data_IF_198729131441
#
_entry.id   IF_198729131441
#
_cell.length_a   1.000
_cell.length_b   1.000
_cell.length_c   1.000
_cell.angle_alpha   90.00
_cell.angle_beta   90.00
_cell.angle_gamma   90.00
#
_symmetry.space_group_name_H-M   'P 1'
#
loop_
_entity.id
_entity.type
_entity.pdbx_description
1 polymer ?
#
# COMPACT_ATOMS: atom_id res chain seq x y z
N UNK A 1 45.17 -13.35 18.87
CA UNK A 1 44.30 -13.94 17.56
C UNK A 1 43.30 -12.96 16.92
N UNK A 2 43.86 -12.86 15.91
CA UNK A 2 42.74 -11.60 15.21
C UNK A 2 41.24 -11.89 15.35
N UNK A 3 40.57 -11.15 15.55
CA UNK A 3 38.98 -11.32 15.97
C UNK A 3 38.43 -11.59 14.46
N UNK A 4 38.65 -11.13 13.56
CA UNK A 4 38.53 -11.61 12.18
C UNK A 4 38.66 -13.52 11.81
N UNK A 5 39.75 -13.73 12.08
CA UNK A 5 40.15 -14.97 12.25
C UNK A 5 39.09 -15.56 13.18
N UNK A 6 38.93 -15.79 14.11
CA UNK A 6 37.82 -16.51 15.03
C UNK A 6 36.89 -15.80 14.85
N UNK A 7 35.99 -15.11 13.76
CA UNK A 7 35.18 -15.36 13.41
C UNK A 7 34.93 -15.76 12.11
N UNK A 8 35.70 -16.41 11.16
CA UNK A 8 36.30 -17.12 10.04
C UNK A 8 36.03 -19.00 10.73
N UNK A 9 36.79 -18.90 11.41
CA UNK A 9 36.64 -19.95 12.07
C UNK A 9 35.66 -20.63 12.96
N UNK A 10 34.87 -19.60 13.61
CA UNK A 10 33.20 -20.24 14.20
C UNK A 10 32.39 -20.29 12.72
N UNK A 11 32.41 -19.75 11.76
CA UNK A 11 31.77 -19.66 10.69
C UNK A 11 31.70 -20.92 10.12
N UNK A 12 33.32 -21.40 9.89
CA UNK A 12 33.66 -22.69 8.94
C UNK A 12 33.24 -23.65 9.78
N UNK A 13 32.82 -23.78 11.46
CA UNK A 13 32.26 -25.10 11.91
C UNK A 13 30.79 -25.63 12.30
N UNK A 14 30.19 -24.24 11.85
CA UNK A 14 28.92 -24.62 11.23
C UNK A 14 28.13 -25.21 10.17
N UNK A 15 27.35 -25.85 10.38
CA UNK A 15 26.74 -26.97 9.11
C UNK A 15 25.92 -25.58 7.95
N UNK A 16 26.05 -26.21 6.85
CA UNK A 16 25.48 -25.69 6.16
C UNK A 16 24.12 -24.85 5.87
N UNK A 17 22.79 -25.53 6.80
CA UNK A 17 21.68 -24.72 7.29
C UNK A 17 22.18 -23.55 8.12
N UNK A 18 22.93 -23.91 9.05
CA UNK A 18 23.39 -22.78 10.33
C UNK A 18 23.77 -21.41 9.70
N UNK A 19 24.81 -21.92 8.57
CA UNK A 19 25.33 -20.68 7.80
C UNK A 19 24.08 -19.93 6.89
N UNK A 20 23.62 -20.43 5.92
CA UNK A 20 22.44 -19.96 5.25
C UNK A 20 21.57 -18.75 6.19
N UNK A 21 21.09 -19.17 7.83
CA UNK A 21 20.52 -18.51 8.78
C UNK A 21 21.40 -17.28 9.18
N UNK A 22 22.65 -17.89 9.37
CA UNK A 22 23.70 -16.53 9.46
C UNK A 22 24.17 -15.48 8.94
N UNK A 23 23.99 -15.74 7.85
CA UNK A 23 24.31 -14.95 6.55
C UNK A 23 22.80 -14.02 6.07
N UNK A 24 21.81 -14.54 6.40
CA UNK A 24 20.33 -14.22 6.06
C UNK A 24 20.21 -12.60 7.48
N UNK A 25 20.62 -13.58 8.48
CA UNK A 25 20.43 -12.56 9.41
C UNK A 25 21.88 -11.28 9.40
N UNK A 26 22.92 -11.62 9.03
CA UNK A 26 24.22 -10.17 8.92
C UNK A 26 23.65 -10.01 7.58
N UNK A 27 22.71 -10.14 6.82
CA UNK A 27 22.00 -9.31 5.60
C UNK A 27 21.17 -8.49 6.02
N UNK A 28 20.70 -8.79 7.12
CA UNK A 28 19.58 -8.25 7.83
C UNK A 28 20.36 -7.12 8.66
N UNK A 29 21.42 -7.50 9.41
CA UNK A 29 22.12 -6.40 10.41
C UNK A 29 22.84 -5.38 9.61
N UNK A 30 23.28 -5.94 7.77
CA UNK A 30 24.30 -4.76 7.47
C UNK A 30 23.42 -3.85 6.69
N UNK A 31 21.80 -4.53 6.51
CA UNK A 31 20.75 -3.61 5.97
C UNK A 31 20.53 -2.46 6.80
N UNK A 32 20.63 -2.93 8.28
CA UNK A 32 20.14 -1.99 9.59
C UNK A 32 21.04 -0.77 9.77
N UNK A 33 22.25 -1.22 9.47
CA UNK A 33 23.59 -0.15 9.50
C UNK A 33 23.84 0.57 8.02
N UNK A 34 23.37 0.19 7.06
CA UNK A 34 22.78 0.96 6.11
C UNK A 34 21.92 2.24 6.28
N UNK A 35 20.93 1.63 6.97
CA UNK A 35 19.60 2.56 7.34
C UNK A 35 20.14 3.81 8.28
N UNK A 36 21.07 3.25 9.52
CA UNK A 36 21.35 4.19 10.42
C UNK A 36 22.71 5.26 10.15
N UNK A 37 23.10 4.75 8.94
CA UNK A 37 24.28 5.57 7.95
C UNK A 37 23.57 6.50 6.79
N UNK A 38 21.79 6.61 6.82
CA UNK A 38 20.94 7.08 5.91
C UNK A 38 21.84 9.23 6.46
N UNK A 39 22.47 9.50 6.26
CA UNK A 39 22.88 11.17 6.52
C UNK A 39 21.05 11.82 6.21
N UNK A 40 20.66 12.49 7.71
CA UNK A 40 19.66 12.77 7.36
C UNK A 40 19.67 14.00 6.31
N UNK A 41 19.85 13.61 4.93
CA UNK A 41 19.97 14.93 3.74
C UNK A 41 18.28 15.15 3.49
N UNK A 42 18.09 16.13 4.38
CA UNK A 42 16.85 17.14 3.63
C UNK A 42 16.88 17.76 2.24
N UNK A 43 16.37 17.36 1.26
CA UNK A 43 16.48 18.35 0.09
C UNK A 43 15.79 19.33 -0.01
N UNK A 44 14.31 19.15 0.92
CA UNK A 44 13.40 20.45 0.85
C UNK A 44 12.46 20.12 1.86
N UNK A 45 11.69 21.08 2.05
CA UNK A 45 10.37 21.67 3.19
C UNK A 45 9.03 20.45 2.59
N UNK A 46 9.36 19.60 3.61
CA UNK A 46 8.49 18.87 3.53
C UNK A 46 6.71 19.24 3.60
N UNK A 47 6.17 20.37 3.84
CA UNK A 47 4.96 20.91 3.67
C UNK A 47 4.86 21.62 2.26
N UNK A 48 6.41 22.26 1.67
CA UNK A 48 5.79 23.66 0.45
C UNK A 48 6.76 22.87 -0.42
N UNK A 49 7.59 21.98 -0.33
CA UNK A 49 8.64 21.62 -1.13
C UNK A 49 9.68 22.75 -1.49
N UNK A 50 9.76 24.14 -0.77
CA UNK A 50 10.66 24.67 -1.26
C UNK A 50 12.05 24.15 -0.62
N UNK A 51 13.17 24.36 -1.34
CA UNK A 51 14.47 24.44 -0.87
C UNK A 51 15.22 25.33 0.01
N UNK A 52 14.49 26.86 0.44
CA UNK A 52 14.87 27.83 1.11
C UNK A 52 14.35 27.47 2.57
N UNK A 53 15.31 26.71 3.56
CA UNK A 53 15.20 26.55 4.82
C UNK A 53 16.88 26.68 5.14
N UNK A 54 16.99 26.95 6.72
CA UNK A 54 17.62 26.54 7.33
C UNK A 54 17.77 25.67 9.13
N UNK A 55 19.12 25.41 9.18
CA UNK A 55 18.74 24.54 11.05
C UNK A 55 18.15 25.51 11.74
N UNK A 56 17.47 24.98 12.63
CA UNK A 56 16.87 25.73 13.58
C UNK A 56 17.82 24.79 14.98
N UNK A 57 18.23 24.72 15.49
CA UNK A 57 18.72 24.01 16.81
C UNK A 57 18.62 22.25 16.69
N UNK A 58 19.00 22.07 17.61
CA UNK A 58 18.37 20.71 18.02
C UNK A 58 17.49 20.11 19.45
N UNK A 59 16.43 19.30 19.03
CA UNK A 59 16.11 18.93 19.94
C UNK A 59 15.85 17.23 20.36
N UNK A 60 16.38 16.83 21.50
CA UNK A 60 16.34 15.87 21.81
C UNK A 60 17.55 14.56 21.14
N UNK A 61 18.46 15.56 20.93
CA UNK A 61 19.45 15.28 19.35
C UNK A 61 19.41 15.51 18.41
N UNK A 62 18.13 15.17 17.78
CA UNK A 62 17.33 15.61 16.24
C UNK A 62 17.64 16.88 15.70
N UNK A 63 18.20 17.51 14.52
CA UNK A 63 18.66 18.53 13.80
C UNK A 63 17.10 19.26 13.56
N UNK A 64 16.70 20.40 14.13
CA UNK A 64 15.32 20.76 13.42
C UNK A 64 16.07 21.67 12.31
N UNK A 65 14.94 21.78 11.35
CA UNK A 65 15.26 23.16 10.00
C UNK A 65 13.78 23.78 10.32
N UNK A 66 14.05 25.23 9.90
CA UNK A 66 12.75 25.82 9.59
C UNK A 66 12.75 26.54 7.81
N UNK A 67 11.89 26.27 7.36
CA UNK A 67 11.46 26.95 6.02
C UNK A 67 11.24 28.61 6.31
N UNK A 68 12.41 29.50 5.10
CA UNK A 68 12.05 30.60 5.54
C UNK A 68 10.94 30.83 4.47
N UNK A 69 10.26 30.20 3.52
CA UNK A 69 9.07 30.36 2.38
C UNK A 69 7.86 29.83 3.67
N UNK A 70 7.48 29.01 4.34
CA UNK A 70 6.67 28.61 4.66
C UNK A 70 6.48 28.85 6.33
N UNK A 71 7.43 29.39 7.16
CA UNK A 71 7.92 29.32 8.34
C UNK A 71 7.43 28.14 9.20
N UNK A 72 7.28 26.98 8.67
CA UNK A 72 7.05 25.76 9.37
C UNK A 72 8.30 25.13 10.04
N UNK A 73 8.37 24.80 11.28
CA UNK A 73 9.42 23.28 11.32
C UNK A 73 9.59 22.27 11.40
N UNK A 74 10.57 21.73 11.12
CA UNK A 74 10.47 20.60 10.87
C UNK A 74 11.78 19.62 10.72
N UNK A 75 11.84 18.07 10.89
CA UNK A 75 12.92 17.23 10.77
C UNK A 75 12.78 16.54 9.95
N UNK A 76 14.03 15.60 9.79
CA UNK A 76 14.30 14.66 8.43
C UNK A 76 13.04 13.64 8.71
N UNK A 77 12.49 13.26 9.63
CA UNK A 77 11.28 12.41 9.47
C UNK A 77 9.94 13.12 9.26
N UNK A 78 9.78 14.06 9.52
CA UNK A 78 8.55 15.07 9.23
C UNK A 78 7.94 14.70 7.66
N UNK A 79 6.65 14.50 7.88
CA UNK A 79 6.01 13.55 6.65
C UNK A 79 6.37 12.35 6.62
N UNK A 80 7.10 11.22 6.87
CA UNK A 80 7.76 9.82 6.70
C UNK A 80 7.49 8.90 7.76
N UNK A 81 7.09 7.92 7.67
CA UNK A 81 6.20 6.71 8.33
C UNK A 81 6.99 6.40 9.93
N UNK A 82 8.32 7.56 9.51
CA UNK A 82 8.83 7.33 10.99
C UNK A 82 8.51 8.57 12.26
N UNK A 83 7.67 9.38 11.58
CA UNK A 83 7.78 10.46 12.62
C UNK A 83 6.44 10.52 13.79
N UNK A 84 7.66 10.99 14.83
CA UNK A 84 7.06 10.56 16.54
C UNK A 84 7.24 9.05 16.87
N UNK A 85 7.91 8.40 16.06
CA UNK A 85 8.36 7.01 16.69
C UNK A 85 9.63 6.68 17.58
N UNK A 86 9.05 6.40 18.95
CA UNK A 86 9.80 6.52 20.02
C UNK A 86 10.36 5.12 20.39
N UNK A 87 10.10 4.38 20.09
CA UNK A 87 10.84 2.94 20.18
C UNK A 87 11.17 2.55 18.54
N UNK A 88 12.19 2.46 18.24
CA UNK A 88 12.62 2.59 16.43
C UNK A 88 12.76 1.20 16.16
N UNK A 89 13.92 0.58 17.20
CA UNK A 89 14.02 -0.92 16.96
C UNK A 89 13.13 -1.66 16.88
N UNK A 90 11.56 -1.56 17.66
CA UNK A 90 10.61 -2.86 17.49
C UNK A 90 9.72 -1.53 16.16
N UNK A 91 10.15 -0.64 15.84
CA UNK A 91 9.39 -0.17 15.00
C UNK A 91 10.10 -0.53 13.38
N UNK A 92 11.34 -0.99 13.53
CA UNK A 92 12.26 -1.65 12.18
C UNK A 92 11.89 -3.11 12.47
N UNK A 93 11.91 -4.12 13.67
CA UNK A 93 11.50 -5.34 13.78
C UNK A 93 10.07 -5.50 12.63
N UNK A 94 8.85 -4.87 13.23
CA UNK A 94 7.21 -4.18 12.86
C UNK A 94 7.70 -4.60 10.97
N UNK A 95 8.13 -3.67 11.04
CA UNK A 95 8.06 -3.36 9.50
C UNK A 95 8.58 -4.61 8.49
N UNK A 96 10.02 -4.76 9.52
CA UNK A 96 10.50 -6.04 8.34
C UNK A 96 9.15 -7.42 8.33
N UNK A 97 8.77 -7.92 9.66
CA UNK A 97 7.80 -8.71 9.48
C UNK A 97 6.60 -8.44 8.46
N UNK A 98 6.32 -6.98 8.18
CA UNK A 98 4.96 -6.57 7.96
C UNK A 98 5.58 -7.05 6.02
N UNK A 99 7.00 -6.75 5.62
CA UNK A 99 7.13 -6.72 4.55
C UNK A 99 7.65 -8.44 4.44
N UNK A 100 8.43 -9.25 4.52
CA UNK A 100 8.53 -10.35 4.83
C UNK A 100 7.79 -11.21 4.56
N UNK A 101 6.37 -11.48 6.07
CA UNK A 101 5.54 -12.27 6.03
C UNK A 101 4.10 -11.84 5.69
N UNK A 102 4.06 -10.60 5.05
CA UNK A 102 2.80 -9.97 4.29
C UNK A 102 2.02 -9.67 5.28
N UNK A 103 0.70 -9.97 5.31
CA UNK A 103 -0.65 -9.44 6.16
C UNK A 103 -0.80 -10.31 7.14
N UNK A 104 0.03 -9.60 8.60
CA UNK A 104 -0.44 -10.69 9.55
C UNK A 104 -1.56 -9.80 11.03
N UNK A 105 -2.57 -10.94 11.15
CA UNK A 105 -3.43 -9.96 12.18
C UNK A 105 -2.86 -9.08 13.50
N UNK A 106 -3.18 -8.27 13.38
CA UNK A 106 -3.02 -7.02 14.73
C UNK A 106 -2.60 -7.47 15.95
N UNK A 107 -2.88 -8.64 16.74
CA UNK A 107 -2.96 -9.48 17.85
C UNK A 107 -1.75 -10.25 17.71
N UNK A 108 -1.07 -10.71 16.63
CA UNK A 108 -0.31 -11.51 16.29
C UNK A 108 1.23 -10.75 16.67
N UNK A 109 1.00 -9.78 15.77
CA UNK A 109 2.04 -8.43 15.48
C UNK A 109 2.08 -7.85 16.35
N UNK A 110 1.38 -7.32 17.51
CA UNK A 110 1.68 -7.08 18.78
C UNK A 110 2.45 -7.94 19.66
N UNK A 111 2.31 -9.15 19.84
CA UNK A 111 2.85 -10.19 20.61
C UNK A 111 4.14 -10.70 20.27
N UNK A 112 4.36 -10.39 18.60
CA UNK A 112 5.78 -10.82 18.10
C UNK A 112 6.82 -9.24 18.19
N UNK A 113 5.87 -8.37 17.99
CA UNK A 113 7.07 -7.47 18.65
C UNK A 113 6.97 -6.46 20.11
N UNK A 114 6.29 -7.03 20.74
CA UNK A 114 6.04 -6.55 21.98
C UNK A 114 5.36 -5.36 22.46
N UNK A 115 4.32 -4.75 21.31
CA UNK A 115 3.93 -3.50 21.81
C UNK A 115 2.52 -3.55 22.15
N UNK A 116 1.30 -2.59 22.09
CA UNK A 116 0.29 -2.85 22.58
C UNK A 116 -0.71 -2.82 20.86
N UNK A 117 -1.63 -3.20 21.29
CA UNK A 117 -2.30 -3.55 19.82
C UNK A 117 -3.05 -2.27 18.97
N UNK A 118 -3.03 -1.01 20.05
CA UNK A 118 -3.06 0.17 19.08
C UNK A 118 -1.83 0.76 18.64
N UNK A 119 -0.66 0.51 19.44
CA UNK A 119 0.66 0.34 18.71
C UNK A 119 0.77 0.43 17.29
N UNK A 120 0.25 -1.22 17.15
CA UNK A 120 0.73 -1.84 16.09
C UNK A 120 -0.33 -1.56 15.16
N UNK A 121 -1.64 -0.96 15.23
CA UNK A 121 -2.12 -0.28 14.43
C UNK A 121 -2.15 1.18 14.05
N UNK A 122 -1.46 1.87 14.79
CA UNK A 122 -0.73 3.02 14.59
C UNK A 122 0.16 2.78 13.21
N UNK A 123 1.17 1.87 13.69
CA UNK A 123 2.38 1.85 12.93
C UNK A 123 1.96 1.55 11.65
N UNK A 124 1.29 0.54 11.65
CA UNK A 124 0.61 -0.32 10.28
C UNK A 124 0.14 1.05 9.20
N UNK A 125 -1.33 1.93 9.52
CA UNK A 125 -1.75 2.81 8.61
C UNK A 125 -0.29 4.09 8.49
N UNK A 126 0.42 3.99 9.46
CA UNK A 126 1.70 5.04 9.39
C UNK A 126 3.07 3.90 8.08
N UNK A 127 2.93 3.06 8.02
CA UNK A 127 3.47 2.87 6.82
C UNK A 127 3.04 2.44 5.76
N UNK A 128 1.64 1.92 5.67
CA UNK A 128 0.81 1.53 4.67
C UNK A 128 0.27 3.49 4.07
N UNK A 129 0.40 4.76 4.57
CA UNK A 129 0.09 5.73 4.45
C UNK A 129 1.70 5.97 3.37
N UNK A 130 2.85 5.99 4.11
CA UNK A 130 4.02 6.06 3.67
C UNK A 130 4.23 5.73 2.25
N UNK A 131 3.42 4.32 1.91
CA UNK A 131 3.58 3.32 0.59
C UNK A 131 3.04 4.94 -0.39
N UNK A 132 4.21 4.91 -1.43
CA UNK A 132 3.66 5.68 -2.60
C UNK A 132 2.89 4.71 -3.57
N UNK A 133 1.72 5.11 -3.92
CA UNK A 133 0.71 4.53 -5.09
C UNK A 133 1.79 4.79 -6.38
N UNK A 134 2.13 3.45 -7.02
CA UNK A 134 2.94 3.37 -8.30
C UNK A 134 1.47 4.06 -9.39
N UNK A 135 1.72 5.66 -10.03
CA UNK A 135 1.59 5.85 -11.10
C UNK A 135 1.85 5.17 -12.36
N UNK A 136 2.34 4.15 -12.18
CA UNK A 136 2.48 3.73 -13.50
C UNK A 136 1.48 3.49 -14.38
N UNK A 137 1.42 3.72 -15.81
CA UNK A 137 1.00 3.49 -17.03
C UNK A 137 0.38 1.85 -16.89
N UNK A 138 -0.86 1.33 -17.54
CA UNK A 138 -1.34 -0.02 -17.65
C UNK A 138 -1.04 -0.14 -19.02
N UNK A 139 -0.10 -1.14 -19.41
CA UNK A 139 0.27 -1.37 -20.53
C UNK A 139 -0.86 -2.52 -20.85
N UNK A 140 -0.54 -3.57 -22.54
CA UNK A 140 -0.79 -4.70 -22.94
C UNK A 140 -2.34 -4.95 -22.22
N UNK A 141 -2.57 -5.96 -21.78
CA UNK A 141 -3.83 -6.66 -21.18
C UNK A 141 -3.89 -6.31 -20.12
N UNK A 142 -4.91 -5.31 -19.60
CA UNK A 142 -5.35 -5.14 -18.25
C UNK A 142 -6.42 -5.42 -17.87
N UNK A 143 -6.61 -6.18 -16.56
CA UNK A 143 -7.97 -6.60 -15.80
C UNK A 143 -8.13 -5.57 -15.53
N UNK A 144 -9.41 -5.47 -14.92
CA UNK A 144 -10.43 -4.91 -14.36
C UNK A 144 -12.12 -5.09 -13.64
N UNK A 145 -11.87 -4.70 -12.56
CA UNK A 145 -13.25 -5.56 -11.59
C UNK A 145 -13.52 -4.70 -10.38
N UNK A 146 -14.78 -4.40 -10.07
CA UNK A 146 -15.46 -3.69 -8.84
C UNK A 146 -15.36 -4.73 -7.79
N UNK A 147 -14.77 -4.23 -6.48
CA UNK A 147 -15.45 -5.19 -5.18
C UNK A 147 -16.05 -3.97 -4.63
N UNK A 148 -17.19 -4.11 -3.86
CA UNK A 148 -17.89 -3.54 -2.44
C UNK A 148 -17.67 -3.98 -1.21
N UNK A 149 -17.92 -2.69 -0.45
CA UNK A 149 -17.73 -3.32 0.97
C UNK A 149 -19.13 -2.35 1.44
N UNK A 150 -19.56 -2.91 2.43
CA UNK A 150 -21.22 -1.92 2.96
C UNK A 150 -20.66 -0.82 3.64
N UNK A 151 -21.20 0.24 3.57
CA UNK A 151 -20.74 1.53 4.34
C UNK A 151 -21.12 1.22 5.66
N UNK A 152 -20.46 1.68 6.66
CA UNK A 152 -20.47 1.79 8.09
C UNK A 152 -20.77 3.47 8.25
N UNK A 153 -22.14 3.31 8.83
CA UNK A 153 -22.60 4.05 9.80
C UNK A 153 -22.81 4.45 10.83
N UNK A 154 -21.72 3.70 11.73
CA UNK A 154 -21.96 3.14 13.49
C UNK A 154 -21.06 4.09 14.17
N UNK A 155 -22.17 4.76 15.16
CA UNK A 155 -21.60 6.02 15.33
C UNK A 155 -22.32 7.41 15.24
N UNK A 156 -23.09 7.21 13.99
CA UNK A 156 -23.76 8.70 13.81
C UNK A 156 -25.49 8.45 14.41
N UNK A 157 -25.73 9.67 14.78
CA UNK A 157 -27.18 9.52 15.18
C UNK A 157 -27.84 10.50 14.26
N UNK A 158 -29.29 9.94 14.30
CA UNK A 158 -30.26 11.11 13.34
C UNK A 158 -30.09 10.49 11.34
N UNK A 159 -30.05 9.22 11.30
CA UNK A 159 -29.75 8.76 10.56
C UNK A 159 -31.02 8.57 9.86
N UNK A 160 -31.69 9.56 8.74
CA UNK A 160 -32.97 9.02 8.26
C UNK A 160 -33.19 7.67 8.02
N UNK A 161 -32.10 6.83 7.11
CA UNK A 161 -32.60 5.36 7.14
C UNK A 161 -30.82 4.63 7.78
N UNK A 162 -30.99 3.71 8.55
CA UNK A 162 -30.37 3.20 9.31
C UNK A 162 -30.01 1.71 8.40
N UNK A 163 -28.85 0.81 8.01
CA UNK A 163 -28.34 -0.32 8.32
C UNK A 163 -28.85 -1.48 9.35
N UNK A 164 -29.37 -2.12 9.29
CA UNK A 164 -29.47 -3.33 10.03
C UNK A 164 -27.77 -3.96 10.35
N UNK A 165 -28.16 -4.48 11.32
CA UNK A 165 -26.40 -5.28 11.64
C UNK A 165 -27.09 -6.77 10.99
N UNK A 166 -25.93 -7.29 10.19
CA UNK A 166 -25.56 -8.60 8.93
C UNK A 166 -26.09 -8.05 7.67
N UNK A 167 -25.79 -7.09 7.12
CA UNK A 167 -25.65 -6.49 6.12
C UNK A 167 -26.96 -5.79 5.22
N UNK A 168 -26.66 -5.60 3.85
CA UNK A 168 -28.63 -4.94 3.12
C UNK A 168 -29.20 -5.85 2.55
N UNK A 169 -30.20 -5.52 2.93
CA UNK A 169 -31.75 -5.99 2.41
C UNK A 169 -31.56 -5.87 0.95
N UNK A 170 -31.14 -4.84 0.41
CA UNK A 170 -30.81 -4.08 -1.25
C UNK A 170 -29.95 -5.42 -1.55
N UNK A 171 -30.55 -5.52 -3.14
CA UNK A 171 -29.96 -6.65 -3.58
C UNK A 171 -29.49 -5.53 -4.66
N UNK A 172 -28.66 -6.34 -5.28
CA UNK A 172 -27.36 -5.11 -5.91
C UNK A 172 -26.89 -3.95 -6.22
N UNK A 173 -26.31 -3.08 -6.77
CA UNK A 173 -25.46 -1.92 -6.71
C UNK A 173 -26.34 -0.92 -5.70
N UNK A 174 -26.13 -0.25 -4.88
CA UNK A 174 -26.79 0.40 -4.02
C UNK A 174 -25.96 1.54 -3.27
N UNK A 175 -26.76 2.65 -2.34
CA UNK A 175 -25.88 3.45 -1.88
C UNK A 175 -25.23 3.53 -0.73
N UNK A 176 -25.39 2.03 -0.30
CA UNK A 176 -24.61 1.53 1.43
C UNK A 176 -23.20 0.64 1.08
N UNK A 177 -22.81 0.59 -0.27
CA UNK A 177 -22.04 0.34 -0.29
C UNK A 177 -20.44 0.86 -1.13
N UNK A 178 -19.52 0.66 -0.44
CA UNK A 178 -18.44 1.30 -0.85
C UNK A 178 -17.87 0.65 -2.02
N UNK A 179 -17.63 1.30 -3.13
CA UNK A 179 -17.08 0.61 -4.41
C UNK A 179 -15.50 0.70 -4.53
N UNK A 180 -14.65 0.09 -4.75
CA UNK A 180 -13.09 -0.07 -4.77
C UNK A 180 -12.96 -0.86 -6.07
N UNK A 181 -12.45 0.01 -6.74
CA UNK A 181 -11.76 -0.59 -8.66
C UNK A 181 -10.72 -1.38 -8.45
N UNK A 182 -10.13 -2.54 -8.86
CA UNK A 182 -9.21 -3.36 -8.73
C UNK A 182 -8.40 -2.70 -10.40
N UNK A 183 -7.75 -2.95 -10.77
CA UNK A 183 -6.85 -2.75 -11.97
C UNK A 183 -5.32 -3.47 -11.86
N UNK A 184 -5.04 -4.14 -12.92
CA UNK A 184 -4.03 -5.14 -13.23
C UNK A 184 -3.69 -5.16 -14.34
N UNK A 185 -2.31 -4.88 -14.67
CA UNK A 185 -1.28 -5.34 -16.12
C UNK A 185 -0.87 -6.05 -15.71
N UNK A 186 -0.29 -7.33 -17.42
CA UNK A 186 0.38 -8.40 -17.49
C UNK A 186 1.66 -7.60 -16.46
N UNK A 187 2.55 -6.69 -16.74
CA UNK A 187 3.43 -6.50 -16.47
C UNK A 187 3.85 -5.79 -14.73
N UNK A 188 2.74 -6.35 -14.21
CA UNK A 188 2.45 -6.33 -12.97
C UNK A 188 2.17 -4.78 -12.20
N UNK A 189 2.00 -3.92 -12.95
CA UNK A 189 1.17 -2.43 -12.37
C UNK A 189 -0.22 -2.97 -12.08
N UNK A 190 -0.64 -1.85 -10.76
CA UNK A 190 -1.83 -2.33 -10.37
C UNK A 190 -2.15 -1.50 -9.32
N UNK A 191 -3.31 -0.92 -9.28
CA UNK A 191 -3.85 -0.04 -8.49
C UNK A 191 -5.19 -0.50 -8.00
N UNK A 192 -5.66 0.25 -6.78
CA UNK A 192 -6.74 -0.52 -5.88
C UNK A 192 -7.17 1.15 -5.78
N UNK A 193 -8.19 1.56 -6.08
CA UNK A 193 -8.71 2.95 -5.19
C UNK A 193 -10.15 2.37 -4.92
N UNK A 194 -10.46 3.35 -3.56
CA UNK A 194 -11.92 3.75 -3.02
C UNK A 194 -12.38 4.77 -4.37
N UNK A 195 -13.62 4.12 -5.53
CA UNK A 195 -13.68 5.41 -5.80
C UNK A 195 -14.83 5.76 -5.95
N UNK A 196 -16.13 5.59 -5.20
CA UNK A 196 -17.33 5.99 -4.71
C UNK A 196 -18.02 5.25 -3.59
N UNK A 197 -18.98 5.80 -2.81
CA UNK A 197 -20.44 5.09 -2.45
C UNK A 197 -21.21 5.19 -3.30
N UNK A 198 -22.16 4.03 -3.46
CA UNK A 198 -23.39 3.95 -4.16
C UNK A 198 -22.70 3.12 -5.46
N UNK A 199 -23.33 3.03 -6.27
CA UNK A 199 -23.23 2.58 -7.89
C UNK A 199 -22.31 3.25 -9.01
N UNK A 200 -21.33 2.38 -9.68
CA UNK A 200 -19.50 2.56 -9.90
C UNK A 200 -20.74 2.91 -11.28
N UNK A 201 -20.11 4.63 -11.79
CA UNK A 201 -19.93 4.93 -13.09
C UNK A 201 -18.64 5.15 -13.75
N UNK A 202 -19.06 5.07 -14.97
CA UNK A 202 -17.89 5.70 -15.73
C UNK A 202 -16.65 6.52 -15.95
N UNK A 203 -17.48 7.80 -15.28
CA UNK A 203 -16.46 8.98 -15.09
C UNK A 203 -15.65 8.34 -13.51
N UNK A 204 -16.27 7.72 -12.67
CA UNK A 204 -15.16 7.11 -11.83
C UNK A 204 -14.16 6.60 -12.65
N UNK A 205 -14.38 5.22 -13.46
CA UNK A 205 -13.37 4.86 -14.15
C UNK A 205 -12.52 6.03 -14.56
N UNK A 206 -13.01 6.63 -15.10
CA UNK A 206 -12.06 7.85 -15.85
C UNK A 206 -11.27 8.79 -15.23
N UNK A 207 -11.64 8.84 -13.92
CA UNK A 207 -11.16 9.46 -12.86
C UNK A 207 -10.07 8.98 -12.86
N UNK A 208 -9.99 7.61 -12.23
CA UNK A 208 -9.05 7.34 -11.48
C UNK A 208 -7.76 6.44 -12.59
N UNK A 209 -8.17 5.45 -13.25
CA UNK A 209 -7.23 5.12 -14.54
C UNK A 209 -7.37 5.68 -16.21
N UNK A 210 -8.07 6.50 -16.59
CA UNK A 210 -8.19 6.94 -17.88
C UNK A 210 -7.03 7.29 -18.24
N UNK A 211 -6.05 8.17 -17.76
CA UNK A 211 -4.92 9.10 -18.28
C UNK A 211 -3.49 8.02 -17.85
N UNK A 212 -3.78 6.81 -16.93
CA UNK A 212 -2.81 5.94 -16.99
C UNK A 212 -3.34 4.46 -18.51
N UNK A 213 -4.06 4.21 -18.64
CA UNK A 213 -4.56 3.00 -20.01
C UNK A 213 -3.84 4.14 -21.44
N UNK A 214 -2.92 3.16 -22.15
CA UNK A 214 -2.65 3.32 -22.75
C UNK A 214 -3.46 2.65 -23.96
N UNK A 215 -3.69 3.45 -25.33
CA UNK A 215 -4.49 3.73 -26.27
C UNK A 215 -4.77 2.12 -27.25
N UNK A 216 -3.54 1.64 -26.79
CA UNK A 216 -3.40 0.00 -27.19
C UNK A 216 -3.43 -1.06 -26.13
N UNK A 217 -4.20 -0.54 -24.89
CA UNK A 217 -4.20 -1.11 -23.91
C UNK A 217 -5.69 -2.24 -24.28
N UNK A 218 -5.63 -3.55 -23.72
CA UNK A 218 -7.00 -4.39 -24.33
C UNK A 218 -6.93 -4.46 -23.28
N UNK A 219 -8.76 -3.79 -22.56
CA UNK A 219 -9.05 -3.92 -21.40
C UNK A 219 -10.39 -5.10 -21.02
N UNK A 220 -9.94 -6.31 -19.72
CA UNK A 220 -10.62 -7.63 -19.90
C UNK A 220 -11.26 -6.92 -18.34
N UNK A 221 -12.51 -7.44 -18.42
CA UNK A 221 -13.57 -7.05 -17.25
C UNK A 221 -14.83 -8.30 -17.68
N UNK A 222 -15.91 -8.29 -16.29
CA UNK A 222 -17.40 -8.82 -16.79
C UNK A 222 -17.70 -7.95 -17.54
N UNK A 223 -18.94 -8.13 -17.66
CA UNK A 223 -19.73 -7.29 -18.01
C UNK A 223 -20.75 -6.47 -17.89
N UNK A 224 -19.69 -5.70 -16.50
CA UNK A 224 -20.09 -4.62 -16.24
C UNK A 224 -20.45 -3.31 -16.84
N UNK A 225 -21.61 -2.57 -17.21
CA UNK A 225 -22.00 -1.64 -17.96
C UNK A 225 -21.04 -0.67 -17.75
N UNK A 226 -20.71 0.00 -16.57
CA UNK A 226 -19.57 1.42 -15.98
C UNK A 226 -18.49 0.87 -17.22
N UNK A 227 -18.03 -0.07 -16.62
CA UNK A 227 -16.54 -0.52 -17.45
C UNK A 227 -16.96 -0.84 -18.96
N UNK A 228 -18.40 -1.12 -19.68
CA UNK A 228 -18.53 -1.00 -21.30
C UNK A 228 -18.21 0.51 -21.41
N UNK A 229 -19.03 1.10 -20.83
CA UNK A 229 -19.03 2.35 -21.27
C UNK A 229 -17.89 3.52 -21.01
N UNK A 230 -17.05 3.23 -20.29
CA UNK A 230 -15.77 3.35 -20.40
C UNK A 230 -15.00 3.00 -21.24
N UNK A 231 -14.69 2.01 -21.72
CA UNK A 231 -14.42 1.63 -22.65
C UNK A 231 -14.65 2.22 -24.19
N UNK A 232 -15.91 2.12 -24.57
CA UNK A 232 -16.31 2.80 -25.84
C UNK A 232 -16.01 4.30 -25.38
N UNK A 233 -16.76 4.93 -24.31
CA UNK A 233 -15.85 6.32 -24.92
C UNK A 233 -14.68 7.12 -24.97
N UNK A 234 -13.31 6.19 -24.36
CA UNK A 234 -12.29 6.16 -25.31
C UNK A 234 -11.89 5.60 -25.70
N UNK A 235 -12.19 4.64 -26.84
CA UNK A 235 -12.13 3.79 -27.72
C UNK A 235 -11.28 2.78 -27.30
N UNK A 236 -11.18 2.09 -26.16
CA UNK A 236 -10.47 0.85 -25.79
C UNK A 236 -10.88 -0.28 -26.48
N UNK A 237 -10.22 -1.37 -27.02
CA UNK A 237 -10.35 -2.53 -27.33
C UNK A 237 -10.88 -3.15 -25.97
N UNK A 238 -12.05 -3.61 -25.85
CA UNK A 238 -13.09 -4.26 -24.75
C UNK A 238 -13.25 -5.98 -25.16
N UNK A 239 -12.45 -6.62 -24.37
CA UNK A 239 -13.05 -7.63 -24.00
C UNK A 239 -13.56 -8.24 -22.87
N UNK A 240 -15.03 -8.54 -22.72
CA UNK A 240 -16.10 -8.88 -21.60
C UNK A 240 -16.79 -10.30 -21.59
N UNK A 241 -16.92 -10.76 -20.78
CA UNK A 241 -17.66 -12.03 -20.36
C UNK A 241 -18.39 -11.91 -19.35
N UNK A 242 -19.49 -13.39 -19.14
CA UNK A 242 -20.25 -13.22 -17.98
C UNK A 242 -19.36 -13.75 -16.83
N UNK A 243 -19.75 -13.29 -15.67
CA UNK A 243 -19.10 -13.58 -14.07
C UNK A 243 -19.10 -14.62 -14.01
N UNK A 244 -19.69 -15.57 -14.54
CA UNK A 244 -19.91 -17.26 -14.19
C UNK A 244 -18.74 -17.80 -15.13
N UNK A 245 -18.37 -17.28 -16.00
CA UNK A 245 -17.35 -18.02 -17.11
C UNK A 245 -15.88 -17.57 -16.62
N UNK A 246 -15.33 -16.28 -16.31
CA UNK A 246 -13.69 -16.08 -15.33
C UNK A 246 -12.99 -15.77 -16.55
N UNK A 247 -13.19 -16.15 -17.68
CA UNK A 247 -12.06 -16.53 -18.81
C UNK A 247 -12.89 -16.66 -20.09
N UNK A 248 -12.77 -15.34 -20.93
CA UNK A 248 -12.73 -15.37 -22.42
C UNK A 248 -12.14 -16.27 -22.94
N UNK A 249 -10.90 -16.56 -23.12
CA UNK A 249 -10.15 -17.54 -23.49
C UNK A 249 -8.58 -17.79 -22.58
N UNK A 250 -7.83 -18.13 -23.38
CA UNK A 250 -6.36 -18.44 -22.38
C UNK A 250 -5.67 -16.77 -22.12
N UNK A 251 -6.11 -15.57 -22.72
CA UNK A 251 -4.80 -14.98 -22.55
C UNK A 251 -6.04 -14.02 -21.86
N UNK A 252 -7.03 -14.01 -22.22
CA UNK A 252 -8.53 -13.01 -21.18
C UNK A 252 -8.93 -13.31 -20.24
N UNK A 253 -8.52 -12.63 -19.30
CA UNK A 253 -9.33 -13.65 -18.01
C UNK A 253 -9.04 -12.49 -16.75
N UNK A 254 -9.96 -12.85 -15.72
CA UNK A 254 -9.91 -11.65 -14.71
C UNK A 254 -8.82 -12.42 -13.79
N UNK A 255 -8.75 -13.53 -13.59
CA UNK A 255 -7.97 -14.37 -12.49
C UNK A 255 -6.97 -12.97 -11.71
N UNK A 256 -6.45 -12.64 -11.90
CA UNK A 256 -5.65 -11.95 -11.42
C UNK A 256 -6.13 -10.32 -10.33
N UNK A 257 -6.98 -9.47 -10.78
CA UNK A 257 -8.18 -9.17 -9.56
C UNK A 257 -8.64 -9.25 -9.18
N UNK A 258 -9.41 -10.91 -9.35
CA UNK A 258 -10.01 -11.79 -8.48
C UNK A 258 -9.27 -12.20 -7.35
N UNK A 259 -7.93 -12.53 -7.25
CA UNK A 259 -6.98 -12.97 -7.14
C UNK A 259 -6.53 -11.89 -5.71
N UNK A 260 -6.53 -10.72 -5.94
CA UNK A 260 -6.56 -9.26 -5.35
C UNK A 260 -7.39 -9.13 -4.21
N UNK A 261 -8.77 -8.93 -5.21
CA UNK A 261 -10.08 -9.10 -4.42
C UNK A 261 -10.13 -10.07 -2.88
N UNK A 262 -9.87 -11.19 -3.03
CA UNK A 262 -9.95 -12.21 -2.46
C UNK A 262 -8.94 -12.12 -0.84
N UNK A 263 -7.75 -11.13 -0.96
CA UNK A 263 -7.28 -10.63 -0.38
C UNK A 263 -7.45 -9.09 0.46
N UNK A 264 -8.57 -8.62 -0.04
CA UNK A 264 -9.13 -7.53 0.66
C UNK A 264 -10.31 -8.20 2.01
#
# INVERSE_FOLDING_TARGET
MDTKQQIKDLFTSLNKCEREVLLTELATIKELDKNADVKNDVKSCPFCSNTNFVKNGKHRGIQRYICKTCNRNFVFSTGSAYQGIKKKDKFESYKSIMFNEGFIPLKTMSSRVGISMQTAFDWRHKILCSLKSTDGKFENITEIDDVWFLYSQKGRKGLKYSRKRGGSKRKGDNDFQVKMLITSDRNNTKDLSVVRIGRLKSNDIERKIGNRLESSSILVSDKHNSIKSFAKKNKITHVSFKSSEHIANNQHHVQTVNSMAARL
#
